data_IF_262355658878
#
_entry.id   IF_262355658878
#
_cell.length_a   1.000
_cell.length_b   1.000
_cell.length_c   1.000
_cell.angle_alpha   90.00
_cell.angle_beta   90.00
_cell.angle_gamma   90.00
#
_symmetry.space_group_name_H-M   'P 1'
#
loop_
_entity.id
_entity.type
_entity.pdbx_description
1 polymer ?
#
# COMPACT_ATOMS: atom_id res chain seq x y z
N UNK A 1 41.17 9.88 7.13
CA UNK A 1 40.82 9.07 7.76
C UNK A 1 39.89 8.17 7.40
N UNK A 2 40.39 7.08 6.90
CA UNK A 2 39.40 5.82 5.83
C UNK A 2 38.88 5.14 7.00
N UNK A 3 37.67 5.24 7.41
CA UNK A 3 37.06 4.11 8.27
C UNK A 3 36.83 3.30 7.25
N UNK A 4 37.81 1.85 7.55
CA UNK A 4 37.27 0.64 7.09
C UNK A 4 35.87 0.36 8.03
N UNK A 5 34.91 0.42 6.74
CA UNK A 5 33.52 -0.41 7.25
C UNK A 5 33.94 -2.04 7.56
N UNK A 6 34.10 -2.08 8.45
CA UNK A 6 34.12 -3.74 8.66
C UNK A 6 32.99 -4.60 7.85
N UNK A 7 33.05 -5.28 7.47
CA UNK A 7 31.57 -6.17 6.94
C UNK A 7 31.47 -7.25 8.15
N UNK A 8 30.12 -6.57 8.83
CA UNK A 8 30.01 -7.37 10.18
C UNK A 8 29.41 -8.36 9.35
N UNK A 9 30.34 -9.56 9.78
CA UNK A 9 29.63 -11.33 9.28
C UNK A 9 28.43 -11.65 10.16
N UNK A 10 27.74 -11.17 9.64
CA UNK A 10 26.09 -11.40 10.27
C UNK A 10 26.11 -12.55 10.31
N UNK A 11 26.22 -12.86 12.38
CA UNK A 11 26.08 -14.10 12.76
C UNK A 11 24.57 -14.72 12.17
N UNK A 12 25.07 -15.73 11.66
CA UNK A 12 23.56 -16.42 11.00
C UNK A 12 22.72 -16.65 11.89
N UNK A 13 21.52 -15.68 11.96
CA UNK A 13 20.49 -16.00 13.03
C UNK A 13 20.04 -17.24 12.77
N UNK A 14 19.23 -17.81 13.85
CA UNK A 14 18.97 -19.35 13.52
C UNK A 14 17.23 -18.66 12.74
N UNK A 15 17.35 -20.00 11.26
CA UNK A 15 16.07 -20.03 10.33
C UNK A 15 14.97 -19.65 10.93
N UNK A 16 14.56 -20.09 12.09
CA UNK A 16 13.26 -19.78 12.39
C UNK A 16 13.30 -18.54 13.13
N UNK A 17 13.90 -17.44 13.25
CA UNK A 17 13.77 -16.21 13.54
C UNK A 17 13.17 -15.32 12.65
N UNK A 18 13.94 -15.89 11.05
CA UNK A 18 13.89 -14.92 9.63
C UNK A 18 12.22 -15.36 9.64
N UNK A 19 11.88 -17.02 9.70
CA UNK A 19 10.84 -16.99 9.16
C UNK A 19 9.48 -16.55 10.27
N UNK A 20 9.78 -16.33 11.28
CA UNK A 20 8.39 -15.44 12.21
C UNK A 20 8.83 -13.55 12.41
N UNK A 21 10.04 -13.63 11.59
CA UNK A 21 9.76 -11.96 10.67
C UNK A 21 8.55 -11.95 9.61
N UNK A 22 9.16 -13.06 9.11
CA UNK A 22 8.60 -13.35 7.35
C UNK A 22 6.88 -13.49 7.66
N UNK A 23 6.43 -14.36 8.77
CA UNK A 23 5.09 -14.16 8.34
C UNK A 23 4.42 -13.69 9.30
N UNK A 24 5.31 -12.71 10.03
CA UNK A 24 4.77 -11.16 10.69
C UNK A 24 4.87 -10.42 10.13
N UNK A 25 5.38 -10.56 9.15
CA UNK A 25 5.31 -8.95 7.67
C UNK A 25 4.13 -9.48 6.86
N UNK A 26 3.83 -10.92 6.68
CA UNK A 26 3.13 -11.41 5.76
C UNK A 26 1.61 -11.13 5.94
N UNK A 27 1.21 -11.47 7.49
CA UNK A 27 0.23 -11.05 7.98
C UNK A 27 -0.34 -9.47 8.58
N UNK A 28 1.21 -8.54 8.53
CA UNK A 28 0.51 -7.15 8.23
C UNK A 28 -0.03 -6.95 6.77
N UNK A 29 1.22 -7.28 6.19
CA UNK A 29 1.29 -7.08 4.06
C UNK A 29 -0.12 -7.02 3.73
N UNK A 30 -0.87 -8.74 4.24
CA UNK A 30 -1.82 -8.73 3.44
C UNK A 30 -3.19 -7.53 3.43
N UNK A 31 -3.72 -7.43 4.86
CA UNK A 31 -4.40 -6.07 4.59
C UNK A 31 -4.35 -4.97 4.39
N UNK A 32 -3.11 -4.38 4.50
CA UNK A 32 -2.25 -3.17 4.10
C UNK A 32 -2.11 -3.68 2.42
N UNK A 33 -2.32 -4.84 1.69
CA UNK A 33 -2.07 -4.33 0.42
C UNK A 33 -3.40 -4.24 -0.75
N UNK A 34 -4.84 -4.90 0.20
CA UNK A 34 -6.18 -5.03 -0.24
C UNK A 34 -6.21 -2.80 0.41
N UNK A 35 -5.77 -2.77 0.99
CA UNK A 35 -6.07 -1.02 1.38
C UNK A 35 -5.80 -0.20 -0.07
N UNK A 36 -4.46 -0.70 -0.50
CA UNK A 36 -3.35 0.29 -1.32
C UNK A 36 -4.25 -0.10 -2.56
N UNK A 37 -4.76 -1.49 -3.08
CA UNK A 37 -5.76 -1.67 -3.94
C UNK A 37 -7.04 -0.88 -4.25
N UNK A 38 -7.38 -0.84 -3.24
CA UNK A 38 -9.01 0.34 -2.94
C UNK A 38 -8.53 1.76 -3.03
N UNK A 39 -7.44 2.03 -2.81
CA UNK A 39 -6.87 3.39 -2.92
C UNK A 39 -6.24 3.82 -4.49
N UNK A 40 -5.82 2.83 -4.79
CA UNK A 40 -5.63 2.47 -6.25
C UNK A 40 -6.83 2.73 -7.11
N UNK A 41 -7.82 2.62 -6.99
CA UNK A 41 -9.34 2.31 -7.68
C UNK A 41 -9.45 0.26 -8.24
N UNK A 42 -8.03 -0.24 -8.04
CA UNK A 42 -7.82 -1.27 -8.34
C UNK A 42 -8.51 -2.61 -7.12
N UNK A 43 -9.16 -3.78 -8.15
CA UNK A 43 -9.15 -5.08 -7.29
C UNK A 43 -8.65 -4.94 -6.53
N UNK A 44 -9.26 -5.78 -5.07
CA UNK A 44 -8.48 -6.54 -3.84
C UNK A 44 -7.52 -7.80 -4.43
N UNK A 45 -7.56 -8.64 -5.25
CA UNK A 45 -7.06 -9.30 -6.26
C UNK A 45 -5.53 -8.92 -5.98
N UNK A 46 -5.76 -7.82 -7.27
CA UNK A 46 -4.26 -6.59 -7.76
C UNK A 46 -3.41 -6.83 -6.55
N UNK A 47 -4.30 -5.98 -5.83
CA UNK A 47 -3.10 -5.82 -4.39
C UNK A 47 -2.38 -7.06 -3.49
N UNK A 48 -3.18 -7.73 -3.39
CA UNK A 48 -2.77 -9.14 -2.99
C UNK A 48 -1.42 -10.08 -4.31
N UNK A 49 -1.17 -9.89 -5.07
CA UNK A 49 -0.56 -10.10 -6.26
C UNK A 49 0.68 -9.01 -6.43
N UNK A 50 0.06 -8.04 -5.80
CA UNK A 50 1.16 -6.84 -5.67
C UNK A 50 1.93 -6.78 -4.53
N UNK A 51 1.28 -7.78 -3.48
CA UNK A 51 1.55 -8.09 -2.25
C UNK A 51 3.33 -9.63 -2.19
N UNK A 52 2.14 -10.27 -3.50
CA UNK A 52 3.23 -11.94 -2.92
C UNK A 52 4.39 -11.44 -4.31
N UNK A 53 4.16 -11.25 -5.60
CA UNK A 53 5.40 -11.06 -6.70
C UNK A 53 6.63 -10.48 -6.77
N UNK A 54 6.19 -8.90 -6.51
CA UNK A 54 7.40 -7.85 -6.33
C UNK A 54 8.46 -8.31 -5.14
N UNK A 55 7.72 -8.62 -3.69
CA UNK A 55 8.47 -9.20 -2.99
C UNK A 55 9.38 -10.92 -2.63
N UNK A 56 8.83 -11.20 -3.51
CA UNK A 56 9.36 -12.66 -4.30
C UNK A 56 10.98 -12.55 -4.60
N UNK A 57 10.11 -11.15 -6.37
CA UNK A 57 11.23 -11.22 -7.19
C UNK A 57 12.43 -10.51 -6.38
N UNK A 58 12.16 -9.85 -5.56
CA UNK A 58 13.40 -8.91 -4.55
C UNK A 58 14.08 -9.47 -3.70
N UNK A 59 13.26 -10.54 -2.86
CA UNK A 59 14.43 -11.69 -2.68
C UNK A 59 15.28 -12.81 -3.30
N UNK A 60 14.65 -12.89 -4.72
CA UNK A 60 16.05 -13.37 -5.53
C UNK A 60 16.95 -12.40 -6.30
N UNK A 61 16.45 -11.47 -6.59
CA UNK A 61 17.32 -10.68 -7.37
C UNK A 61 17.79 -9.49 -6.76
N UNK A 62 17.64 -9.05 -5.46
CA UNK A 62 17.41 -8.20 -4.54
C UNK A 62 19.19 -7.84 -3.57
N UNK A 63 20.19 -7.29 -3.52
CA UNK A 63 21.28 -7.51 -3.05
C UNK A 63 21.32 -6.54 -1.63
N UNK A 64 19.94 -5.81 -1.24
CA UNK A 64 20.24 -4.80 -0.25
C UNK A 64 19.19 -5.81 0.86
N UNK A 65 20.01 -6.11 1.66
CA UNK A 65 19.10 -6.41 2.90
C UNK A 65 17.91 -5.91 3.73
N UNK A 66 17.73 -4.77 3.05
CA UNK A 66 17.42 -3.39 4.04
C UNK A 66 15.97 -3.28 3.27
N UNK A 67 16.33 -3.61 1.49
CA UNK A 67 14.93 -3.09 0.99
C UNK A 67 13.21 -3.99 0.39
N UNK A 68 12.64 -3.75 1.45
CA UNK A 68 11.25 -4.20 1.49
C UNK A 68 10.35 -3.88 0.23
N UNK A 69 10.30 -4.26 -0.59
CA UNK A 69 9.39 -4.51 -2.02
C UNK A 69 8.40 -4.56 -1.90
N UNK A 70 7.35 -4.00 -2.49
CA UNK A 70 5.83 -4.42 -1.75
C UNK A 70 4.86 -3.13 -2.36
N UNK A 71 3.75 -2.88 -2.53
CA UNK A 71 2.52 -1.85 -2.77
C UNK A 71 2.82 -1.11 -1.33
N UNK A 72 3.29 0.35 -1.71
CA UNK A 72 2.98 1.50 -1.40
C UNK A 72 1.55 2.44 -1.65
N UNK A 73 0.92 2.99 -0.27
CA UNK A 73 0.11 4.24 -0.82
C UNK A 73 0.93 5.12 -1.52
N UNK A 74 1.74 5.82 -1.35
CA UNK A 74 2.27 7.07 -2.79
C UNK A 74 1.86 6.33 -3.91
N UNK A 75 2.29 4.88 -4.17
CA UNK A 75 2.19 4.11 -5.92
C UNK A 75 0.73 4.07 -6.01
N UNK A 76 -0.04 3.70 -5.06
CA UNK A 76 -1.31 3.14 -5.13
C UNK A 76 -2.02 5.06 -5.51
N UNK A 77 -1.79 5.83 -4.80
CA UNK A 77 -2.26 7.27 -4.84
C UNK A 77 -1.77 7.66 -6.25
N UNK A 78 -0.74 7.67 -6.85
CA UNK A 78 -0.20 8.17 -8.05
C UNK A 78 -1.21 7.32 -8.90
N UNK A 79 -1.06 5.87 -9.18
CA UNK A 79 -1.88 5.09 -10.12
C UNK A 79 -2.86 5.66 -9.76
N UNK A 80 -4.02 5.98 -8.81
CA UNK A 80 -5.32 6.39 -8.83
C UNK A 80 -5.67 8.24 -9.89
N UNK A 81 -4.20 8.76 -9.11
CA UNK A 81 -4.18 10.12 -9.88
C UNK A 81 -3.59 10.18 -11.54
N UNK A 82 -3.29 9.07 -12.22
CA UNK A 82 -3.02 9.40 -13.14
C UNK A 82 -4.07 8.81 -14.44
N UNK A 83 -5.11 7.43 -13.81
CA UNK A 83 -5.84 6.70 -14.32
C UNK A 83 -7.50 7.27 -14.36
N UNK A 84 -7.68 8.03 -13.31
CA UNK A 84 -8.83 8.05 -12.86
C UNK A 84 -9.51 9.29 -13.66
N UNK A 85 -8.77 10.10 -14.34
CA UNK A 85 -9.26 11.19 -15.32
C UNK A 85 -9.53 10.36 -16.87
N UNK A 86 -9.08 9.36 -17.13
CA UNK A 86 -9.14 8.45 -18.25
C UNK A 86 -10.49 7.48 -18.17
N UNK A 87 -10.04 6.55 -16.96
CA UNK A 87 -10.79 5.48 -16.92
C UNK A 87 -11.78 5.26 -15.62
N UNK A 88 -12.78 4.71 -15.72
CA UNK A 88 -13.65 4.83 -14.20
C UNK A 88 -13.07 3.37 -13.54
N UNK A 89 -12.69 3.69 -12.36
CA UNK A 89 -12.01 3.30 -11.35
C UNK A 89 -12.61 2.05 -11.18
N UNK A 90 -12.39 0.69 -11.11
CA UNK A 90 -12.98 -0.71 -11.04
C UNK A 90 -13.52 -1.44 -12.07
N UNK A 91 -13.16 -0.53 -13.54
CA UNK A 91 -13.71 -1.23 -14.91
C UNK A 91 -12.79 -1.75 -15.30
N UNK A 92 -13.01 -3.06 -15.97
CA UNK A 92 -11.97 -3.86 -16.80
C UNK A 92 -10.86 -2.68 -17.59
N UNK A 93 -11.07 -1.78 -18.44
CA UNK A 93 -10.22 -0.80 -18.77
C UNK A 93 -9.36 -0.37 -17.85
N UNK A 94 -9.80 0.13 -16.44
CA UNK A 94 -8.90 0.65 -15.82
C UNK A 94 -7.74 -0.19 -15.24
N UNK A 95 -8.29 -1.63 -14.77
CA UNK A 95 -7.36 -2.79 -14.44
C UNK A 95 -6.45 -2.93 -15.87
N UNK A 96 -6.54 -3.14 -16.93
CA UNK A 96 -5.78 -3.03 -18.27
C UNK A 96 -5.14 -2.11 -18.09
N UNK A 97 -4.91 -0.97 -17.90
CA UNK A 97 -4.46 0.61 -18.32
C UNK A 97 -3.53 0.47 -16.64
N UNK A 98 -3.96 0.15 -15.66
CA UNK A 98 -2.82 -0.13 -14.39
C UNK A 98 -1.99 -0.84 -14.81
N UNK A 99 -2.51 -2.17 -15.86
CA UNK A 99 -1.27 -3.34 -15.70
C UNK A 99 -0.36 -2.69 -16.99
N UNK A 100 -0.56 -2.21 -17.61
CA UNK A 100 -0.09 -1.52 -18.89
C UNK A 100 1.03 -0.25 -18.07
N UNK A 101 0.24 0.20 -17.52
CA UNK A 101 1.12 1.52 -16.44
C UNK A 101 2.59 0.78 -15.58
N UNK A 102 2.03 -0.43 -15.17
CA UNK A 102 2.78 -1.02 -14.14
C UNK A 102 4.11 -1.62 -14.60
N UNK A 103 4.15 -1.84 -16.04
CA UNK A 103 4.48 -2.58 -17.20
C UNK A 103 5.48 -1.69 -17.93
N UNK A 104 5.48 -0.23 -18.09
CA UNK A 104 6.30 0.55 -18.57
C UNK A 104 6.88 1.44 -17.07
N UNK A 105 6.35 1.26 -15.98
CA UNK A 105 7.41 1.96 -14.96
C UNK A 105 8.03 0.97 -15.20
N UNK A 106 8.08 -0.84 -15.34
CA UNK A 106 8.88 -1.57 -14.51
C UNK A 106 9.81 -1.50 -15.73
N UNK A 107 9.78 -1.42 -17.18
CA UNK A 107 10.64 -1.17 -18.13
C UNK A 107 11.38 -0.09 -17.69
N UNK A 108 10.92 1.06 -17.41
CA UNK A 108 11.99 1.94 -17.58
C UNK A 108 12.87 2.19 -15.56
N UNK A 109 12.26 1.24 -15.30
CA UNK A 109 13.27 0.88 -13.82
C UNK A 109 14.62 -0.22 -14.23
N UNK A 110 14.09 -0.87 -14.78
CA UNK A 110 15.10 -1.86 -15.72
C UNK A 110 16.07 -1.41 -16.63
N UNK A 111 15.94 -0.56 -17.27
CA UNK A 111 16.61 0.37 -17.92
C UNK A 111 17.61 1.39 -16.98
N UNK A 112 16.83 1.73 -16.12
CA UNK A 112 17.33 2.64 -15.40
C UNK A 112 18.66 1.95 -14.39
N UNK A 113 18.36 0.63 -14.13
CA UNK A 113 18.76 -0.56 -13.25
C UNK A 113 20.31 -1.12 -14.36
N UNK A 114 20.27 -1.16 -15.86
CA UNK A 114 20.95 -1.78 -16.40
C UNK A 114 22.21 -0.39 -16.66
N UNK A 115 21.54 0.62 -16.91
CA UNK A 115 22.46 1.46 -17.18
C UNK A 115 23.82 2.23 -16.38
N UNK A 116 23.21 1.51 -14.93
CA UNK A 116 23.39 1.89 -13.88
C UNK A 116 23.25 3.55 -13.60
N UNK A 117 22.71 4.41 -13.46
CA UNK A 117 21.94 5.40 -13.37
C UNK A 117 21.51 5.16 -12.05
N UNK A 118 22.31 4.52 -10.81
CA UNK A 118 21.64 4.47 -8.99
C UNK A 118 22.29 5.92 -8.89
N UNK A 119 23.92 6.03 -9.20
CA UNK A 119 24.41 7.04 -8.90
C UNK A 119 23.79 8.24 -9.19
N UNK A 120 22.84 8.49 -9.76
CA UNK A 120 22.01 9.55 -9.82
C UNK A 120 20.97 10.22 -8.89
N UNK A 121 21.27 8.96 -7.68
CA UNK A 121 20.31 9.61 -5.85
C UNK A 121 21.34 9.79 -5.34
N UNK A 122 22.45 10.12 -5.69
CA UNK A 122 23.23 11.20 -5.03
C UNK A 122 23.73 12.58 -5.21
N UNK A 123 22.09 12.78 -6.03
CA UNK A 123 22.49 14.50 -7.03
C UNK A 123 21.01 14.81 -6.16
N UNK A 124 20.28 13.82 -5.44
CA UNK A 124 19.01 14.37 -4.85
C UNK A 124 19.72 14.90 -3.67
N UNK A 125 19.34 16.35 -3.60
CA UNK A 125 19.75 16.96 -1.94
C UNK A 125 18.84 16.69 -0.48
N UNK A 126 19.22 16.05 0.33
CA UNK A 126 18.66 16.32 1.67
C UNK A 126 17.00 16.64 1.62
N UNK A 127 17.31 18.43 1.13
CA UNK A 127 15.96 19.12 1.54
C UNK A 127 14.91 18.67 0.52
N UNK A 128 15.28 17.98 -0.89
CA UNK A 128 14.25 17.50 -1.84
C UNK A 128 13.86 16.65 -1.34
N UNK A 129 14.53 15.33 -0.79
CA UNK A 129 13.97 14.28 -0.29
C UNK A 129 12.79 14.93 0.59
N UNK A 130 13.31 15.59 1.55
CA UNK A 130 12.51 16.01 3.17
C UNK A 130 11.30 16.63 2.44
N UNK A 131 11.45 17.15 2.23
CA UNK A 131 10.00 18.04 1.03
C UNK A 131 9.55 17.10 0.44
N UNK A 132 9.82 16.51 -0.71
CA UNK A 132 8.93 15.22 -1.14
C UNK A 132 8.00 14.10 -0.12
N UNK A 133 8.94 13.75 0.76
CA UNK A 133 8.69 12.82 1.79
C UNK A 133 7.46 13.39 2.75
N UNK A 134 7.20 14.81 3.21
CA UNK A 134 6.83 15.79 3.80
C UNK A 134 5.22 15.61 2.77
N UNK A 135 5.56 16.12 1.99
CA UNK A 135 4.93 16.13 0.58
C UNK A 135 3.84 15.34 0.51
N UNK A 136 4.12 14.08 0.05
CA UNK A 136 3.36 12.89 0.32
C UNK A 136 2.64 12.46 1.34
N UNK A 137 3.21 12.83 2.36
CA UNK A 137 2.74 12.37 3.71
C UNK A 137 1.50 13.01 4.00
N UNK A 138 1.67 14.56 3.70
CA UNK A 138 0.00 15.23 3.42
C UNK A 138 -1.05 15.03 2.68
N UNK A 139 -0.28 14.28 1.24
CA UNK A 139 -1.38 13.64 0.17
C UNK A 139 -1.86 12.58 1.30
N UNK A 140 -0.86 11.63 1.46
CA UNK A 140 -1.57 10.23 2.25
C UNK A 140 -2.86 10.38 3.46
N UNK A 141 -2.28 11.53 4.16
CA UNK A 141 -3.33 11.96 5.05
C UNK A 141 -4.47 12.21 4.83
N UNK A 142 -4.53 13.43 4.17
CA UNK A 142 -5.78 13.50 3.50
C UNK A 142 -6.27 12.84 2.44
N UNK A 143 -5.76 11.91 1.91
CA UNK A 143 -7.00 10.74 1.06
C UNK A 143 -7.13 9.96 1.90
N UNK A 144 -6.91 9.80 3.50
CA UNK A 144 -7.58 8.47 4.24
C UNK A 144 -8.96 9.41 5.42
N UNK A 145 -8.88 10.90 4.58
CA UNK A 145 -10.35 11.31 5.42
C UNK A 145 -11.47 11.16 5.33
N UNK A 146 -11.62 10.22 3.71
CA UNK A 146 -13.30 9.80 3.05
C UNK A 146 -12.99 8.77 4.21
N UNK A 147 -12.19 7.83 4.10
CA UNK A 147 -12.50 6.80 4.62
C UNK A 147 -12.75 6.59 5.76
N UNK A 148 -12.05 7.28 6.69
CA UNK A 148 -11.87 7.67 8.01
C UNK A 148 -13.52 8.18 8.80
N UNK A 149 -13.99 8.72 7.89
CA UNK A 149 -15.24 9.25 7.64
C UNK A 149 -16.38 8.35 7.33
N UNK A 150 -16.00 7.24 6.90
CA UNK A 150 -17.15 6.31 6.31
C UNK A 150 -17.61 6.53 5.15
N UNK A 151 -16.99 6.81 4.43
CA UNK A 151 -17.11 7.97 3.09
C UNK A 151 -16.11 7.19 1.96
N UNK A 152 -16.62 6.86 0.60
CA UNK A 152 -15.76 6.39 -0.19
C UNK A 152 -15.30 7.80 -1.37
N UNK A 153 -14.58 7.76 -2.12
CA UNK A 153 -13.67 8.37 -2.80
C UNK A 153 -14.45 8.79 -3.88
N UNK A 154 -15.51 7.84 -4.24
CA UNK A 154 -16.43 8.47 -5.86
C UNK A 154 -15.51 8.86 -6.87
N UNK A 155 -14.36 8.43 -6.74
CA UNK A 155 -13.81 8.64 -7.97
C UNK A 155 -12.87 10.30 -8.30
N UNK A 156 -13.21 10.59 -6.72
CA UNK A 156 -13.04 12.15 -7.26
C UNK A 156 -11.07 12.35 -6.43
N UNK A 157 -10.83 13.48 -7.07
CA UNK A 157 -9.12 13.90 -6.67
C UNK A 157 -8.93 13.76 -4.93
N UNK A 158 -8.22 13.63 -4.69
CA UNK A 158 -7.69 13.46 -3.20
C UNK A 158 -7.59 14.86 -2.62
N UNK A 159 -7.90 15.87 -3.17
CA UNK A 159 -8.64 17.07 -2.19
C UNK A 159 -10.08 17.36 -2.36
N UNK A 160 -10.40 17.07 -3.42
CA UNK A 160 -11.94 17.30 -3.89
C UNK A 160 -12.90 15.61 -2.94
N UNK A 161 -12.57 15.04 -2.46
CA UNK A 161 -12.70 13.84 -1.78
C UNK A 161 -12.45 13.94 -0.46
N UNK A 162 -11.38 14.60 -0.35
CA UNK A 162 -11.59 15.21 1.43
C UNK A 162 -12.44 15.94 1.75
N UNK A 163 -12.29 17.20 0.90
CA UNK A 163 -13.11 18.48 0.79
C UNK A 163 -14.94 18.30 1.10
N UNK A 164 -15.42 17.31 0.12
CA UNK A 164 -16.66 16.75 0.30
C UNK A 164 -16.93 15.84 1.53
N UNK A 165 -16.00 14.95 1.71
CA UNK A 165 -16.19 14.72 2.79
C UNK A 165 -16.20 15.09 4.00
N UNK A 166 -15.75 16.09 4.45
CA UNK A 166 -15.62 17.42 5.71
C UNK A 166 -16.96 18.05 5.68
N UNK A 167 -16.95 18.37 4.25
CA UNK A 167 -18.51 19.38 4.02
C UNK A 167 -20.07 19.16 4.60
N UNK A 168 -19.90 17.67 4.74
CA UNK A 168 -20.86 17.41 4.82
C UNK A 168 -21.19 16.51 6.41
N UNK A 169 -21.16 16.93 7.28
CA UNK A 169 -21.30 16.38 8.90
C UNK A 169 -22.65 15.49 8.79
N UNK A 170 -24.09 15.67 8.09
CA UNK A 170 -24.79 15.15 8.33
C UNK A 170 -24.61 13.42 7.91
N UNK A 171 -23.63 13.59 6.78
CA UNK A 171 -23.41 11.83 6.21
C UNK A 171 -21.94 11.30 6.55
N UNK A 172 -21.87 11.36 8.04
CA UNK A 172 -20.88 10.94 8.82
C UNK A 172 -20.95 9.71 9.24
N UNK A 173 -20.26 8.62 9.10
CA UNK A 173 -20.50 7.24 9.45
C UNK A 173 -19.94 7.38 10.77
N UNK A 174 -20.77 7.79 12.29
CA UNK A 174 -19.88 7.58 13.51
C UNK A 174 -19.32 6.25 14.07
N UNK A 175 -19.82 5.02 13.43
CA UNK A 175 -18.98 3.45 13.24
C UNK A 175 -17.55 3.78 12.92
N UNK A 176 -17.73 4.20 11.85
CA UNK A 176 -16.36 3.95 11.19
C UNK A 176 -15.14 4.80 11.87
N UNK A 177 -15.66 6.14 11.97
CA UNK A 177 -15.08 6.85 13.30
C UNK A 177 -14.64 6.44 14.24
N UNK A 178 -15.71 5.97 15.07
CA UNK A 178 -15.47 4.77 16.08
C UNK A 178 -14.52 3.61 15.97
N UNK A 179 -14.68 3.13 15.19
CA UNK A 179 -13.36 1.89 14.42
C UNK A 179 -11.88 2.91 14.26
N UNK A 180 -12.06 3.66 13.73
CA UNK A 180 -10.63 4.24 13.43
C UNK A 180 -10.05 4.96 14.88
N UNK A 181 -11.20 5.09 15.84
CA UNK A 181 -10.17 5.62 16.82
C UNK A 181 -10.16 4.78 18.01
N UNK A 182 -10.55 3.65 17.76
CA UNK A 182 -10.37 2.33 18.73
C UNK A 182 -9.23 1.51 18.14
N UNK A 183 -8.80 1.73 16.65
CA UNK A 183 -7.52 1.35 16.12
C UNK A 183 -6.09 2.00 16.26
N UNK A 184 -6.53 3.04 16.52
CA UNK A 184 -5.41 4.36 17.07
C UNK A 184 -5.30 3.54 18.73
N UNK A 185 -5.95 3.30 19.56
CA UNK A 185 -6.40 3.33 20.94
C UNK A 185 -5.45 1.98 21.17
N UNK A 186 -5.61 0.95 19.88
CA UNK A 186 -5.29 -0.97 19.81
C UNK A 186 -4.16 -0.69 19.57
N UNK A 187 -3.27 -0.24 18.79
CA UNK A 187 -1.95 0.08 17.90
C UNK A 187 -1.19 0.74 19.09
N UNK A 188 -1.60 1.86 19.89
CA UNK A 188 -0.67 2.62 20.82
C UNK A 188 -0.54 2.15 22.13
N UNK A 189 -1.54 1.33 22.59
CA UNK A 189 -1.83 0.18 23.87
C UNK A 189 -1.13 -0.80 23.72
N UNK A 190 -0.85 -1.39 22.52
CA UNK A 190 -0.15 -2.74 22.23
C UNK A 190 1.29 -2.01 22.59
N UNK A 191 1.33 -1.25 21.59
CA UNK A 191 2.99 -0.93 21.30
C UNK A 191 3.36 -1.05 22.78
N UNK A 192 3.15 -0.14 23.96
CA UNK A 192 3.40 0.30 25.13
C UNK A 192 3.13 -1.49 25.86
N UNK A 193 2.51 -1.95 25.70
CA UNK A 193 2.84 -3.59 26.64
C UNK A 193 3.74 -4.33 26.10
N UNK A 194 3.77 -4.42 24.25
CA UNK A 194 4.85 -5.37 23.74
C UNK A 194 4.85 -5.11 22.65
N UNK A 195 6.51 -4.53 22.26
CA UNK A 195 6.90 -4.32 20.38
C UNK A 195 6.59 -5.81 20.11
N UNK A 196 6.82 -6.55 20.37
CA UNK A 196 6.17 -7.79 19.58
C UNK A 196 4.65 -8.51 18.73
N UNK A 197 4.13 -7.55 19.59
CA UNK A 197 2.72 -7.88 19.31
C UNK A 197 2.01 -7.03 17.89
N UNK A 198 1.79 -7.36 17.22
CA UNK A 198 1.54 -6.95 15.73
C UNK A 198 0.56 -6.12 16.03
N UNK A 199 0.20 -4.67 16.29
CA UNK A 199 -1.11 -4.03 16.68
C UNK A 199 -1.56 -3.79 15.59
N UNK A 200 -1.56 -3.70 14.62
CA UNK A 200 -2.16 -3.44 13.46
C UNK A 200 -3.35 -4.74 12.91
N UNK A 201 -2.44 -6.20 12.69
CA UNK A 201 -2.98 -7.30 13.30
C UNK A 201 -4.48 -7.35 13.84
N UNK A 202 -4.19 -6.90 15.17
CA UNK A 202 -5.32 -7.06 16.30
C UNK A 202 -5.89 -6.34 15.77
N UNK A 203 -5.85 -5.06 15.41
CA UNK A 203 -7.07 -4.02 14.85
C UNK A 203 -8.01 -4.31 13.92
N UNK A 204 -7.10 -5.30 12.73
CA UNK A 204 -8.00 -5.75 11.92
C UNK A 204 -8.74 -6.78 12.44
N UNK A 205 -8.30 -8.15 13.08
CA UNK A 205 -9.26 -8.63 13.64
C UNK A 205 -10.55 -8.44 14.54
N UNK A 206 -10.28 -7.48 15.40
CA UNK A 206 -10.90 -6.98 15.70
C UNK A 206 -12.05 -5.81 15.27
N UNK A 207 -11.51 -5.06 14.09
CA UNK A 207 -12.56 -4.70 13.10
C UNK A 207 -13.60 -6.09 12.19
N UNK A 208 -13.06 -6.59 12.01
CA UNK A 208 -13.57 -7.72 11.39
C UNK A 208 -14.28 -8.60 12.13
N UNK A 209 -14.38 -8.81 13.91
CA UNK A 209 -15.13 -9.14 14.78
C UNK A 209 -16.47 -8.34 15.21
N UNK A 210 -16.32 -6.90 14.57
CA UNK A 210 -17.24 -5.45 15.07
C UNK A 210 -17.88 -6.06 13.25
N UNK A 211 -17.34 -6.15 12.55
CA UNK A 211 -18.22 -6.21 11.49
C UNK A 211 -19.56 -7.88 11.53
N UNK A 212 -18.58 -8.76 12.18
CA UNK A 212 -19.63 -9.93 12.22
C UNK A 212 -20.61 -9.62 12.95
N UNK A 213 -20.42 -9.23 14.10
CA UNK A 213 -21.32 -8.85 15.01
C UNK A 213 -22.53 -7.70 14.94
N UNK A 214 -22.03 -6.74 14.50
CA UNK A 214 -22.87 -5.36 13.88
C UNK A 214 -23.10 -5.34 12.55
N UNK A 215 -23.37 -6.61 11.68
CA UNK A 215 -23.40 -6.49 10.63
C UNK A 215 -22.34 -5.99 9.32
N UNK A 216 -23.10 -5.42 8.29
CA UNK A 216 -22.29 -4.55 7.45
C UNK A 216 -22.18 -2.93 7.69
N UNK A 217 -21.79 -2.50 8.84
CA UNK A 217 -22.00 -0.81 8.79
C UNK A 217 -21.22 0.27 8.91
N UNK A 218 -20.17 -0.25 7.73
CA UNK A 218 -19.03 0.15 7.03
C UNK A 218 -18.35 -0.42 5.54
N UNK A 219 -18.23 0.09 4.27
CA UNK A 219 -17.77 0.29 3.25
C UNK A 219 -16.46 -1.24 3.63
N UNK A 220 -17.01 -2.16 2.92
CA UNK A 220 -16.54 -3.51 3.57
C UNK A 220 -15.40 -3.92 1.66
N UNK A 221 -13.88 -4.30 2.33
CA UNK A 221 -13.90 -4.37 0.57
C UNK A 221 -14.61 -5.66 -0.11
N UNK A 222 -14.87 -5.69 -1.05
CA UNK A 222 -15.29 -6.88 -1.97
C UNK A 222 -14.86 -8.14 -1.89
N UNK A 223 -15.70 -8.89 -2.72
CA UNK A 223 -15.56 -10.18 -2.45
C UNK A 223 -14.06 -10.93 -3.23
N UNK A 224 -13.18 -11.40 -2.48
CA UNK A 224 -11.65 -12.07 -2.28
C UNK A 224 -12.09 -12.73 -3.51
N UNK A 225 -11.53 -12.60 -4.62
CA UNK A 225 -11.42 -14.05 -5.94
C UNK A 225 -10.69 -15.08 -4.83
N UNK A 226 -11.55 -15.99 -5.14
CA UNK A 226 -11.14 -17.60 -4.15
C UNK A 226 -9.92 -18.31 -5.23
N UNK A 227 -9.98 -17.91 -6.32
CA UNK A 227 -8.44 -18.56 -7.34
C UNK A 227 -7.61 -17.10 -7.77
N UNK A 228 -6.35 -17.19 -7.90
CA UNK A 228 -5.32 -16.64 -8.28
C UNK A 228 -5.31 -16.77 -9.51
N UNK A 229 -6.03 -15.45 -10.69
CA UNK A 229 -6.26 -15.85 -11.98
C UNK A 229 -4.56 -15.25 -12.17
N UNK A 230 -4.07 -15.88 -13.10
CA UNK A 230 -2.63 -16.12 -13.46
C UNK A 230 -2.65 -14.48 -14.75
N UNK A 231 -1.45 -13.70 -14.73
CA UNK A 231 -1.43 -12.60 -15.17
C UNK A 231 -1.96 -12.82 -16.77
N UNK A 232 -2.53 -12.33 -17.12
CA UNK A 232 -3.45 -12.10 -18.70
C UNK A 232 -2.22 -10.91 -19.51
N UNK A 233 -1.42 -11.33 -20.54
CA UNK A 233 -1.09 -10.49 -21.26
C UNK A 233 -2.17 -9.93 -22.05
N UNK A 234 -3.35 -9.77 -21.76
CA UNK A 234 -4.24 -9.34 -23.24
C UNK A 234 -4.46 -8.02 -22.53
N UNK A 235 -3.14 -6.98 -23.11
CA UNK A 235 -2.85 -5.87 -22.45
C UNK A 235 -3.18 -4.69 -24.37
N UNK A 236 -4.10 -3.91 -24.16
CA UNK A 236 -4.88 -3.09 -24.84
C UNK A 236 -3.96 -2.74 -25.68
N UNK A 237 -3.18 -3.04 -26.49
CA UNK A 237 -2.18 -2.21 -27.43
C UNK A 237 -3.03 -1.13 -28.67
N UNK A 238 -4.31 -1.63 -29.04
CA UNK A 238 -5.11 -0.71 -29.88
C UNK A 238 -5.93 0.56 -29.29
N UNK A 239 -5.87 1.43 -28.55
CA UNK A 239 -6.19 1.98 -27.35
C UNK A 239 -5.58 3.25 -26.74
N UNK A 240 -3.77 3.30 -27.01
CA UNK A 240 -3.16 3.89 -26.59
C UNK A 240 -3.44 4.87 -27.67
#
# INVERSE_FOLDING_TARGET
MTATVRPQVRALRPPFDDVVAGVTVALVLVPQALAYAALAGLPPSAGIMAAIFPPLASALLGSSPYLQTGPTALTALLTMGVLAGTFVPGSPGYVQAAALLALMVGAVRVVIGLARFGSLAYFMSLPVLRGFTSGAAVIIIVSQVPALLGRGSAGLGVWAAAWRAVSDPAAYNYVAIGLGALTVVVVRGLRRVSPLIPGVLVAVLLGLAATAAFGRVTPVVGPMPTTLTAPSLDLPWNRA
#
